data_IF_728553655868
#
_entry.id   IF_728553655868
#
_cell.length_a   1.000
_cell.length_b   1.000
_cell.length_c   1.000
_cell.angle_alpha   90.00
_cell.angle_beta   90.00
_cell.angle_gamma   90.00
#
_symmetry.space_group_name_H-M   'P 1'
#
loop_
_entity.id
_entity.type
_entity.pdbx_description
1 polymer ?
#
# COMPACT_ATOMS: atom_id res chain seq x y z
N UNK A 1 34.08 -27.45 -13.33
CA UNK A 1 34.84 -26.84 -12.75
C UNK A 1 34.69 -25.31 -12.60
N UNK A 2 33.42 -25.01 -11.05
CA UNK A 2 33.48 -23.75 -10.95
C UNK A 2 34.22 -22.82 -10.00
N UNK A 3 34.96 -22.13 -11.22
CA UNK A 3 35.80 -20.98 -10.76
C UNK A 3 35.64 -20.59 -9.13
N UNK A 4 36.69 -20.39 -8.71
CA UNK A 4 36.75 -19.95 -7.52
C UNK A 4 35.92 -17.86 -7.79
N UNK A 5 35.22 -18.20 -6.93
CA UNK A 5 34.40 -16.39 -7.49
C UNK A 5 35.37 -15.29 -6.46
N UNK A 6 36.08 -14.43 -7.49
CA UNK A 6 36.65 -13.58 -6.66
C UNK A 6 36.10 -12.65 -5.82
N UNK A 7 36.27 -11.85 -4.66
CA UNK A 7 35.80 -11.00 -3.88
C UNK A 7 35.07 -10.04 -4.82
N UNK A 8 35.85 -9.71 -5.71
CA UNK A 8 35.37 -8.60 -6.84
C UNK A 8 33.86 -9.10 -7.16
N UNK A 9 33.80 -10.34 -7.70
CA UNK A 9 32.68 -10.94 -7.99
C UNK A 9 31.94 -11.10 -7.52
N UNK A 10 32.05 -11.40 -6.30
CA UNK A 10 30.77 -11.60 -5.10
C UNK A 10 29.81 -10.35 -4.67
N UNK A 11 31.16 -9.31 -4.56
CA UNK A 11 30.57 -8.09 -4.22
C UNK A 11 29.76 -7.14 -5.75
N UNK A 12 30.18 -7.39 -6.60
CA UNK A 12 29.56 -7.51 -8.04
C UNK A 12 27.93 -8.22 -7.93
N UNK A 13 28.04 -9.37 -7.40
CA UNK A 13 26.85 -9.92 -7.45
C UNK A 13 25.75 -9.46 -6.17
N UNK A 14 26.25 -9.05 -5.13
CA UNK A 14 25.67 -8.35 -4.17
C UNK A 14 25.05 -7.03 -4.08
N UNK A 15 26.09 -6.61 -5.18
CA UNK A 15 25.11 -5.35 -6.15
C UNK A 15 24.45 -5.16 -7.08
N UNK A 16 24.09 -6.49 -7.78
CA UNK A 16 23.59 -6.58 -8.35
C UNK A 16 22.16 -7.14 -8.00
N UNK A 17 22.09 -7.54 -6.84
CA UNK A 17 21.41 -8.31 -6.26
C UNK A 17 20.15 -7.01 -5.08
N UNK A 18 21.20 -6.39 -4.67
CA UNK A 18 20.67 -4.84 -3.79
C UNK A 18 19.99 -4.16 -4.97
N UNK A 19 20.53 -3.92 -6.02
CA UNK A 19 19.65 -3.23 -7.05
C UNK A 19 18.28 -3.55 -7.35
N UNK A 20 18.59 -5.19 -8.14
CA UNK A 20 16.86 -5.83 -8.21
C UNK A 20 15.81 -5.54 -6.96
N UNK A 21 16.63 -5.81 -5.75
CA UNK A 21 15.86 -5.11 -4.66
C UNK A 21 14.70 -3.72 -4.73
N UNK A 22 15.66 -2.84 -4.90
CA UNK A 22 15.60 -1.28 -5.10
C UNK A 22 13.77 -1.38 -6.17
N UNK A 23 14.82 -2.22 -7.45
CA UNK A 23 13.68 -1.63 -8.52
C UNK A 23 12.25 -3.33 -7.87
N UNK A 24 12.29 -3.98 -7.58
CA UNK A 24 11.05 -4.52 -6.80
C UNK A 24 10.27 -3.55 -5.77
N UNK A 25 11.11 -2.80 -4.54
CA UNK A 25 10.49 -1.98 -3.70
C UNK A 25 9.47 -1.14 -4.62
N UNK A 26 10.66 0.03 -5.97
CA UNK A 26 9.96 0.95 -6.57
C UNK A 26 8.59 0.41 -7.14
N UNK A 27 8.96 -0.87 -7.60
CA UNK A 27 7.63 -1.37 -8.54
C UNK A 27 6.60 -1.40 -8.08
N UNK A 28 6.54 -2.42 -6.20
CA UNK A 28 5.90 -2.79 -5.75
C UNK A 28 5.24 -1.49 -4.85
N UNK A 29 5.83 -0.18 -4.62
CA UNK A 29 5.49 1.01 -4.45
C UNK A 29 4.41 1.48 -5.69
N UNK A 30 2.83 1.78 -5.66
CA UNK A 30 1.86 1.64 -6.08
C UNK A 30 1.85 3.37 -5.85
N UNK A 31 3.10 4.20 -5.65
CA UNK A 31 2.64 5.40 -5.39
C UNK A 31 1.70 5.88 -5.77
N UNK A 32 0.43 6.70 -5.24
CA UNK A 32 -0.21 7.98 -5.44
C UNK A 32 0.07 8.69 -6.36
N UNK A 33 -0.72 9.64 -7.24
CA UNK A 33 -0.31 10.06 -7.96
C UNK A 33 0.22 11.50 -7.59
N UNK A 34 1.41 12.17 -8.30
CA UNK A 34 1.70 13.45 -7.55
C UNK A 34 1.21 14.78 -7.57
N UNK A 35 0.17 14.98 -8.75
CA UNK A 35 -0.28 16.00 -9.16
C UNK A 35 -0.97 16.44 -7.01
N UNK A 36 -0.99 17.70 -7.20
CA UNK A 36 -1.61 18.40 -6.12
C UNK A 36 -3.03 18.06 -6.22
N UNK A 37 -4.11 18.36 -7.38
CA UNK A 37 -5.21 18.19 -7.59
C UNK A 37 -5.74 16.98 -7.09
N UNK A 38 -5.07 15.92 -7.60
CA UNK A 38 -5.70 14.32 -7.33
C UNK A 38 -5.47 13.88 -6.33
N UNK A 39 -3.91 14.59 -5.37
CA UNK A 39 -3.80 14.57 -3.91
C UNK A 39 -5.10 14.93 -3.10
N UNK A 40 -5.22 16.03 -3.42
CA UNK A 40 -6.59 16.90 -2.55
C UNK A 40 -7.73 15.95 -2.66
N UNK A 41 -8.60 15.55 -4.14
CA UNK A 41 -9.60 15.49 -4.48
C UNK A 41 -9.41 13.23 -3.47
N UNK A 42 -8.54 12.77 -3.86
CA UNK A 42 -7.83 11.20 -3.01
C UNK A 42 -8.56 11.42 -1.33
N UNK A 43 -7.60 12.73 -0.58
CA UNK A 43 -7.83 12.95 0.58
C UNK A 43 -9.08 13.22 1.30
N UNK A 44 -10.09 14.06 0.40
CA UNK A 44 -11.39 14.57 0.57
C UNK A 44 -12.17 12.95 0.73
N UNK A 45 -11.97 12.51 -0.45
CA UNK A 45 -12.97 11.34 -0.30
C UNK A 45 -12.43 10.08 0.47
N UNK A 46 -11.48 10.18 1.01
CA UNK A 46 -10.76 9.26 2.03
C UNK A 46 -11.51 9.62 3.32
N UNK A 47 -11.24 11.02 3.60
CA UNK A 47 -12.26 11.71 4.75
C UNK A 47 -13.12 11.21 5.14
N UNK A 48 -14.20 11.39 3.89
CA UNK A 48 -15.47 10.98 3.54
C UNK A 48 -15.89 9.56 3.74
N UNK A 49 -14.78 8.77 3.82
CA UNK A 49 -15.58 7.33 3.51
C UNK A 49 -14.27 6.60 4.09
N UNK A 50 -14.75 5.47 4.97
CA UNK A 50 -14.30 4.58 5.78
C UNK A 50 -13.49 3.65 4.74
N UNK A 51 -14.06 2.71 3.76
CA UNK A 51 -14.30 1.85 2.60
C UNK A 51 -13.13 2.63 1.98
N UNK A 52 -13.35 3.69 0.95
CA UNK A 52 -12.54 3.91 0.63
C UNK A 52 -10.97 4.21 0.85
N UNK A 53 -10.95 4.76 2.04
CA UNK A 53 -9.56 5.02 3.04
C UNK A 53 -8.89 3.74 3.17
N UNK A 54 -9.74 2.90 3.76
CA UNK A 54 -9.53 1.43 3.86
C UNK A 54 -8.71 0.71 2.22
N UNK A 55 -9.94 0.96 1.36
CA UNK A 55 -9.28 0.53 -0.02
C UNK A 55 -7.80 1.07 -0.60
N UNK A 56 -7.73 2.14 -0.34
CA UNK A 56 -7.13 3.33 -0.88
C UNK A 56 -5.40 3.21 -0.41
N UNK A 57 -5.26 2.89 0.90
CA UNK A 57 -4.21 3.35 1.54
C UNK A 57 -3.87 2.17 2.36
N UNK A 58 -4.47 0.88 2.63
CA UNK A 58 -4.44 -0.42 2.74
C UNK A 58 -4.44 -1.55 1.69
N UNK A 59 -4.68 -1.02 0.69
CA UNK A 59 -4.94 -2.39 -0.73
C UNK A 59 -4.09 -3.95 -0.48
N UNK A 60 -3.26 -4.12 0.37
CA UNK A 60 -2.72 -5.31 1.25
C UNK A 60 -3.75 -5.88 1.91
N UNK A 61 -4.49 -5.31 2.39
CA UNK A 61 -5.17 -6.01 3.56
C UNK A 61 -6.74 -5.94 3.00
N UNK A 62 -6.97 -5.39 2.09
CA UNK A 62 -8.41 -5.22 1.27
C UNK A 62 -8.20 -5.86 -0.18
N UNK A 63 -7.34 -6.58 -0.37
CA UNK A 63 -7.45 -7.16 -1.89
C UNK A 63 -8.37 -8.47 -2.81
N UNK A 64 -9.02 -8.62 -2.01
CA UNK A 64 -10.38 -9.58 -2.87
C UNK A 64 -11.32 -8.37 -2.78
N UNK A 65 -12.60 -8.71 -3.29
CA UNK A 65 -13.75 -8.79 -3.40
C UNK A 65 -14.63 -8.60 -2.12
N UNK A 66 -15.23 -7.68 -1.48
CA UNK A 66 -15.54 -7.36 0.12
C UNK A 66 -16.76 -8.83 -0.12
N UNK A 67 -16.39 -9.71 1.02
CA UNK A 67 -17.55 -10.24 1.18
C UNK A 67 -19.09 -9.99 2.18
N UNK A 68 -19.86 -10.26 2.24
CA UNK A 68 -21.13 -9.87 3.07
C UNK A 68 -20.84 -9.24 4.34
N UNK A 69 -19.58 -9.56 4.82
CA UNK A 69 -19.15 -9.47 6.44
C UNK A 69 -18.46 -8.22 5.83
N UNK A 70 -17.90 -8.17 5.14
CA UNK A 70 -16.79 -6.76 5.23
C UNK A 70 -18.00 -5.23 4.66
N UNK A 71 -18.99 -5.43 3.77
CA UNK A 71 -19.58 -4.64 3.70
C UNK A 71 -20.65 -4.06 4.98
N UNK A 72 -20.98 -5.06 5.24
CA UNK A 72 -21.62 -4.50 6.63
C UNK A 72 -20.60 -4.18 7.97
N UNK A 73 -19.33 -4.50 8.28
CA UNK A 73 -17.88 -3.74 9.15
C UNK A 73 -18.18 -2.33 8.61
N UNK A 74 -17.94 -1.95 6.78
CA UNK A 74 -17.48 -1.08 6.77
C UNK A 74 -18.58 0.29 6.78
N UNK A 75 -20.46 -0.53 7.02
CA UNK A 75 -21.01 0.30 7.19
C UNK A 75 -21.14 0.73 8.73
N UNK A 76 -20.96 0.15 9.26
CA UNK A 76 -20.83 -0.33 10.78
C UNK A 76 -19.87 1.04 11.19
N UNK A 77 -18.75 0.53 10.39
CA UNK A 77 -17.26 1.33 11.37
C UNK A 77 -17.73 3.02 10.50
N UNK A 78 -17.96 3.55 9.54
CA UNK A 78 -18.55 4.63 9.00
C UNK A 78 -19.40 5.30 10.07
N UNK A 79 -20.41 4.59 10.42
CA UNK A 79 -21.05 5.02 11.49
C UNK A 79 -20.50 5.21 12.86
N UNK A 80 -20.08 4.38 13.26
CA UNK A 80 -18.69 5.09 14.35
C UNK A 80 -17.89 5.84 13.91
N UNK A 81 -17.13 6.10 13.49
CA UNK A 81 -16.56 7.58 12.63
C UNK A 81 -17.52 8.56 12.70
N UNK A 82 -18.30 8.75 11.90
CA UNK A 82 -19.15 9.74 11.92
C UNK A 82 -19.74 10.40 13.03
N UNK A 83 -19.88 9.44 14.44
CA UNK A 83 -20.88 9.59 15.53
C UNK A 83 -20.22 10.69 16.10
N UNK A 84 -19.41 11.13 15.99
CA UNK A 84 -18.77 12.65 16.74
C UNK A 84 -18.52 12.36 18.43
N UNK A 85 -19.06 11.50 18.53
CA UNK A 85 -18.17 11.50 20.11
C UNK A 85 -16.79 10.84 20.56
N UNK A 86 -16.31 9.81 19.54
CA UNK A 86 -14.66 9.27 19.38
C UNK A 86 -14.65 8.31 20.48
N UNK A 87 -15.41 7.16 20.13
CA UNK A 87 -15.67 5.90 20.71
C UNK A 87 -14.19 5.25 20.55
N UNK A 88 -13.45 5.47 21.67
CA UNK A 88 -12.08 4.58 22.09
C UNK A 88 -12.32 3.42 23.08
#
# INVERSE_FOLDING_TARGET
MASASSKKDFLAGLAQLAAGYRRQIEAEVDGFDPDPARRLERRQRAQASFRYFAQTYFPHYVKCAPASVHDYLFERFQTVVDNGVGDH
#
